data_IF_530369550303
#
_entry.id   IF_530369550303
#
_cell.length_a   1.000
_cell.length_b   1.000
_cell.length_c   1.000
_cell.angle_alpha   90.00
_cell.angle_beta   90.00
_cell.angle_gamma   90.00
#
_symmetry.space_group_name_H-M   'P 1'
#
loop_
_entity.id
_entity.type
_entity.pdbx_description
1 polymer ?
#
# COMPACT_ATOMS: atom_id res chain seq x y z
N UNK A 1 4.90 26.12 78.56
CA UNK A 1 4.58 26.86 77.30
C UNK A 1 5.04 26.77 75.88
N UNK A 2 3.81 26.62 75.38
CA UNK A 2 4.53 26.46 73.73
C UNK A 2 4.32 25.03 72.95
N UNK A 3 3.54 24.54 72.60
CA UNK A 3 3.32 23.36 71.58
C UNK A 3 4.50 23.76 70.42
N UNK A 4 5.23 22.83 70.16
CA UNK A 4 5.76 22.19 69.08
C UNK A 4 4.90 21.08 67.96
N UNK A 5 4.18 21.25 67.10
CA UNK A 5 3.47 20.07 66.24
C UNK A 5 4.99 19.51 65.22
N UNK A 6 4.24 17.93 65.90
CA UNK A 6 5.56 16.89 65.01
C UNK A 6 4.81 16.55 63.81
N UNK A 7 5.02 16.73 62.52
CA UNK A 7 3.94 16.63 61.89
C UNK A 7 5.07 15.29 60.86
N UNK A 8 4.78 14.20 61.09
CA UNK A 8 5.73 12.88 60.14
C UNK A 8 5.32 12.70 58.71
N UNK A 9 6.82 12.67 58.48
CA UNK A 9 6.71 12.33 56.96
C UNK A 9 5.64 11.93 56.39
N UNK A 10 5.49 12.43 55.28
CA UNK A 10 4.68 11.70 54.37
C UNK A 10 5.89 11.23 53.27
N UNK A 11 6.10 9.83 53.06
CA UNK A 11 6.49 9.30 52.11
C UNK A 11 5.03 8.50 51.27
N UNK A 12 4.22 9.28 50.97
CA UNK A 12 3.42 8.99 49.93
C UNK A 12 4.18 8.57 48.50
N UNK A 13 4.58 6.89 48.01
CA UNK A 13 4.67 6.13 46.86
C UNK A 13 3.60 6.80 46.02
N UNK A 14 3.67 7.64 45.34
CA UNK A 14 2.63 7.93 44.17
C UNK A 14 3.86 7.38 43.29
N UNK A 15 3.20 6.04 43.03
CA UNK A 15 4.07 5.04 41.68
C UNK A 15 2.88 5.76 40.79
N UNK A 16 4.25 6.89 39.75
CA UNK A 16 3.27 7.15 38.70
C UNK A 16 3.41 5.92 38.04
N UNK A 17 1.99 5.49 38.15
CA UNK A 17 0.86 4.66 37.09
C UNK A 17 1.12 4.94 35.62
N UNK A 18 2.27 4.82 34.97
CA UNK A 18 2.36 5.24 33.70
C UNK A 18 0.88 4.96 33.09
N UNK A 19 0.38 5.47 32.15
CA UNK A 19 -0.48 4.87 31.57
C UNK A 19 -0.02 4.08 30.05
N UNK A 20 -0.10 2.34 31.15
CA UNK A 20 0.04 1.67 29.81
C UNK A 20 0.18 2.02 28.24
N UNK A 21 1.66 1.85 28.12
CA UNK A 21 1.83 1.60 26.37
C UNK A 21 0.59 1.06 25.85
N UNK A 22 0.27 1.81 24.96
CA UNK A 22 -1.03 1.83 24.17
C UNK A 22 -0.87 0.07 23.82
N UNK A 23 -1.78 -0.70 24.12
CA UNK A 23 -1.66 -2.05 23.90
C UNK A 23 -1.44 -2.27 22.21
N UNK A 24 -0.69 -2.54 21.62
CA UNK A 24 -0.54 -2.58 20.33
C UNK A 24 -1.99 -3.75 20.36
N UNK A 25 -2.69 -3.35 19.99
CA UNK A 25 -4.27 -3.52 19.94
C UNK A 25 -4.52 -4.87 18.96
N UNK A 26 -4.05 -6.17 19.02
CA UNK A 26 -4.61 -7.14 18.17
C UNK A 26 -5.19 -7.20 17.15
N UNK A 27 -4.98 -7.38 15.99
CA UNK A 27 -5.46 -6.64 14.88
C UNK A 27 -7.21 -7.86 14.95
N UNK A 28 -8.12 -7.05 15.51
CA UNK A 28 -9.48 -7.37 15.16
C UNK A 28 -10.22 -7.34 13.46
N UNK A 29 -10.17 -8.34 12.91
CA UNK A 29 -10.72 -8.32 11.37
C UNK A 29 -12.26 -8.29 11.63
N UNK A 30 -13.31 -8.44 12.97
CA UNK A 30 -14.45 -7.85 12.57
C UNK A 30 -14.18 -6.62 12.48
N UNK A 31 -13.46 -5.72 12.99
CA UNK A 31 -13.43 -4.16 13.37
C UNK A 31 -12.21 -3.30 12.31
N UNK A 32 -12.15 -4.11 11.29
CA UNK A 32 -11.64 -3.41 10.38
C UNK A 32 -12.54 -2.55 9.56
N UNK A 33 -11.79 -1.31 9.29
CA UNK A 33 -12.94 -0.24 8.36
C UNK A 33 -12.84 -0.70 6.99
N UNK A 34 -12.06 -1.51 6.52
CA UNK A 34 -12.07 -1.59 5.19
C UNK A 34 -11.88 -3.31 4.71
N UNK A 35 -12.50 -4.56 4.35
CA UNK A 35 -12.56 -5.47 3.72
C UNK A 35 -11.93 -5.33 2.17
N UNK A 36 -10.75 -6.01 2.41
CA UNK A 36 -10.06 -6.06 1.10
C UNK A 36 -10.18 -7.44 0.60
N UNK A 37 -11.11 -7.89 -0.66
CA UNK A 37 -10.80 -9.51 -1.63
C UNK A 37 -9.44 -8.86 -2.43
N UNK A 38 -8.21 -9.71 -2.38
CA UNK A 38 -7.41 -9.69 -3.63
C UNK A 38 -7.05 -11.13 -4.09
N UNK A 39 -7.21 -10.67 -5.31
CA UNK A 39 -6.85 -11.90 -5.94
C UNK A 39 -5.51 -12.10 -6.06
N UNK A 40 -6.23 -13.98 -6.24
CA UNK A 40 -5.11 -14.74 -6.70
C UNK A 40 -4.45 -14.80 -8.00
N UNK A 41 -3.50 -14.04 -8.27
CA UNK A 41 -3.12 -13.68 -9.44
C UNK A 41 -1.63 -14.52 -9.60
N UNK A 42 -1.23 -14.87 -10.52
CA UNK A 42 0.10 -15.67 -10.70
C UNK A 42 1.10 -15.29 -10.26
N UNK A 43 2.31 -15.96 -10.07
CA UNK A 43 3.36 -15.51 -9.56
C UNK A 43 4.28 -14.42 -10.42
N UNK A 44 3.86 -14.44 -11.30
CA UNK A 44 4.81 -13.82 -12.67
C UNK A 44 4.29 -12.24 -12.47
N UNK A 45 2.91 -11.80 -12.03
CA UNK A 45 2.17 -10.50 -11.71
C UNK A 45 2.96 -10.08 -9.95
N UNK A 46 3.87 -10.52 -9.51
CA UNK A 46 4.14 -10.34 -8.02
C UNK A 46 5.55 -10.43 -8.01
N UNK A 47 5.60 -11.86 -6.79
CA UNK A 47 6.63 -12.67 -5.68
C UNK A 47 7.69 -12.90 -7.24
N UNK A 48 6.85 -13.44 -8.07
CA UNK A 48 7.93 -14.04 -9.09
C UNK A 48 9.02 -13.01 -10.15
N UNK A 49 8.62 -11.79 -9.83
CA UNK A 49 9.38 -10.62 -10.37
C UNK A 49 10.10 -10.27 -9.64
N UNK A 50 10.89 -10.90 -7.84
CA UNK A 50 11.45 -10.93 -7.00
C UNK A 50 11.90 -12.24 -6.86
N UNK A 51 12.30 -12.71 -8.65
CA UNK A 51 13.02 -14.14 -8.73
C UNK A 51 11.96 -15.25 -6.98
N UNK A 52 11.18 -15.30 -6.80
CA UNK A 52 10.26 -16.05 -6.10
C UNK A 52 9.69 -17.10 -6.82
N UNK A 53 9.76 -18.29 -6.46
CA UNK A 53 9.37 -19.67 -6.68
C UNK A 53 8.07 -20.04 -6.20
N UNK A 54 7.03 -20.38 -6.25
CA UNK A 54 5.89 -20.74 -5.69
C UNK A 54 6.07 -22.43 -5.58
N UNK A 55 5.89 -22.53 -4.42
CA UNK A 55 5.56 -23.72 -3.54
C UNK A 55 4.45 -25.12 -3.89
N UNK A 56 5.14 -25.61 -4.63
CA UNK A 56 2.98 -26.56 -5.19
C UNK A 56 2.28 -25.34 -5.87
N UNK A 57 1.06 -25.30 -5.67
CA UNK A 57 -0.09 -24.61 -6.17
C UNK A 57 -0.22 -23.48 -5.65
N UNK A 58 0.91 -22.71 -4.65
CA UNK A 58 0.41 -21.80 -3.62
C UNK A 58 0.83 -20.89 -4.61
N UNK A 59 0.12 -19.50 -4.82
CA UNK A 59 0.17 -18.43 -5.39
C UNK A 59 1.14 -16.68 -4.51
N UNK A 60 1.10 -17.36 -3.26
CA UNK A 60 2.17 -16.62 -2.24
C UNK A 60 3.18 -17.19 -1.86
N UNK A 61 3.96 -16.22 -1.54
CA UNK A 61 5.02 -16.58 -0.21
C UNK A 61 4.52 -16.89 0.98
N UNK A 62 5.00 -17.83 2.06
CA UNK A 62 4.98 -18.06 3.78
C UNK A 62 5.60 -17.26 4.11
N UNK A 63 4.91 -15.76 4.02
CA UNK A 63 5.32 -14.32 4.97
C UNK A 63 5.50 -14.93 6.52
N UNK A 64 5.22 -15.93 6.48
CA UNK A 64 5.60 -15.77 8.35
C UNK A 64 7.40 -16.10 8.61
N UNK A 65 7.23 -17.36 7.24
CA UNK A 65 8.69 -18.04 7.35
C UNK A 65 10.10 -17.24 6.84
N UNK A 66 9.45 -16.71 5.51
CA UNK A 66 10.21 -16.14 5.07
C UNK A 66 9.86 -15.00 3.79
N UNK A 67 10.07 -13.70 4.09
CA UNK A 67 9.59 -12.57 3.02
C UNK A 67 10.46 -12.73 1.88
N UNK A 68 10.71 -12.74 0.74
CA UNK A 68 10.77 -12.18 -0.70
C UNK A 68 11.49 -10.61 -0.50
N UNK A 69 13.07 -10.42 -0.56
CA UNK A 69 13.56 -9.37 -0.38
C UNK A 69 12.72 -8.42 -1.63
N UNK A 70 12.66 -7.20 -0.96
CA UNK A 70 12.42 -5.92 -2.33
C UNK A 70 13.94 -5.79 -2.56
N UNK A 71 13.94 -5.60 -4.03
CA UNK A 71 15.07 -5.09 -4.34
C UNK A 71 15.77 -3.35 -3.61
N UNK A 72 16.58 -2.86 -3.96
CA UNK A 72 17.30 -1.99 -3.75
C UNK A 72 17.54 -1.06 -4.86
N UNK A 73 17.85 0.70 -4.14
CA UNK A 73 18.18 1.36 -5.39
C UNK A 73 16.62 2.32 -5.59
N UNK A 74 17.12 2.05 -7.34
CA UNK A 74 15.80 3.17 -7.63
C UNK A 74 14.27 2.48 -7.70
N UNK A 75 14.11 1.03 -7.49
CA UNK A 75 13.32 0.10 -6.70
C UNK A 75 12.48 0.59 -5.44
N UNK A 76 13.45 0.89 -4.84
CA UNK A 76 13.02 0.80 -3.35
C UNK A 76 11.63 2.29 -3.63
N UNK A 77 11.94 2.89 -4.81
CA UNK A 77 10.49 4.28 -4.40
C UNK A 77 9.49 3.99 -5.06
N UNK A 78 9.18 2.86 -5.53
CA UNK A 78 7.83 1.63 -6.24
C UNK A 78 7.40 0.93 -5.19
N UNK A 79 8.16 0.91 -3.67
CA UNK A 79 7.87 -0.79 -3.09
C UNK A 79 6.69 -0.53 -2.58
N UNK A 80 4.95 0.22 -3.05
CA UNK A 80 4.27 0.34 -2.31
C UNK A 80 3.09 -1.08 -2.71
N UNK A 81 3.72 -1.35 -4.08
CA UNK A 81 2.77 -2.33 -4.35
C UNK A 81 3.06 -3.95 -3.55
N UNK A 82 4.41 -4.02 -3.20
CA UNK A 82 5.24 -4.99 -2.37
C UNK A 82 4.52 -4.89 -0.95
N UNK A 83 4.72 -3.18 0.19
CA UNK A 83 4.14 -3.44 1.03
C UNK A 83 2.32 -3.89 1.32
N UNK A 84 1.65 -3.31 0.30
CA UNK A 84 0.37 -3.27 0.37
C UNK A 84 0.36 -4.63 0.16
N UNK A 85 0.42 -5.78 -0.29
CA UNK A 85 0.42 -6.83 -0.65
C UNK A 85 0.61 -7.79 1.00
N UNK A 86 2.18 -7.62 1.36
CA UNK A 86 2.38 -7.93 2.56
C UNK A 86 1.58 -7.69 3.80
N UNK A 87 1.12 -6.47 3.87
CA UNK A 87 0.48 -5.88 5.16
C UNK A 87 -1.18 -6.77 4.60
N UNK A 88 -1.96 -6.97 3.56
CA UNK A 88 -3.07 -7.63 3.14
C UNK A 88 -2.45 -9.04 3.86
N UNK A 89 -1.70 -9.77 3.40
CA UNK A 89 -1.13 -11.32 3.54
C UNK A 89 -1.46 -11.34 4.86
N UNK A 90 -0.25 -10.17 5.54
CA UNK A 90 0.09 -10.50 6.75
C UNK A 90 -1.60 -10.08 7.82
N UNK A 91 -2.73 -9.38 7.46
CA UNK A 91 -3.75 -9.36 8.24
C UNK A 91 -4.53 -10.49 8.61
N UNK A 92 -4.55 -11.73 8.18
CA UNK A 92 -4.78 -12.88 8.20
C UNK A 92 -4.04 -13.71 9.38
N UNK A 93 -3.51 -13.39 9.78
CA UNK A 93 -2.56 -14.02 11.20
C UNK A 93 -3.02 -13.39 12.64
N UNK A 94 -3.58 -14.02 13.29
CA UNK A 94 -4.41 -13.83 14.61
C UNK A 94 -3.33 -13.07 15.73
N UNK A 95 -2.42 -13.17 15.83
CA UNK A 95 -1.50 -12.88 16.50
C UNK A 95 -0.48 -11.27 15.88
N UNK A 96 -0.83 -11.00 14.75
CA UNK A 96 -0.38 -10.05 13.83
C UNK A 96 -0.78 -8.48 15.07
N UNK A 97 0.07 -7.97 15.53
CA UNK A 97 0.10 -6.62 16.34
C UNK A 97 -0.15 -5.52 15.35
N UNK A 98 -0.68 -4.29 15.85
CA UNK A 98 -1.04 -3.03 15.46
C UNK A 98 -2.58 -3.17 14.98
N UNK A 99 -2.79 -1.74 14.03
CA UNK A 99 -4.22 -1.72 14.10
C UNK A 99 -4.61 -2.09 12.42
N UNK A 100 -5.68 -2.59 12.74
CA UNK A 100 -6.41 -3.66 11.76
C UNK A 100 -7.16 -2.62 10.57
N UNK A 101 -6.63 -1.60 9.94
CA UNK A 101 -7.24 -0.67 9.08
C UNK A 101 -7.76 -1.14 7.93
N UNK A 102 -7.24 -2.35 7.15
CA UNK A 102 -7.75 -2.73 5.91
C UNK A 102 -7.10 -4.33 6.30
N UNK A 103 -8.24 -5.29 6.08
CA UNK A 103 -8.37 -6.42 5.95
C UNK A 103 -8.29 -7.47 4.76
N UNK A 104 -7.78 -8.46 4.74
CA UNK A 104 -7.93 -9.65 3.56
C UNK A 104 -9.31 -10.69 3.78
N UNK A 105 -10.55 -10.20 2.64
CA UNK A 105 -11.37 -11.06 2.46
C UNK A 105 -11.08 -12.40 2.18
N UNK A 106 -11.87 -13.35 2.27
CA UNK A 106 -11.47 -14.35 1.54
C UNK A 106 -12.58 -14.83 0.70
N UNK A 107 -14.01 -14.25 0.61
CA UNK A 107 -14.60 -14.33 -0.20
C UNK A 107 -15.00 -12.67 -1.15
N UNK A 108 -15.01 -12.55 -2.20
CA UNK A 108 -15.17 -11.14 -2.80
C UNK A 108 -16.50 -10.36 -2.40
N UNK A 109 -17.45 -10.96 -2.04
CA UNK A 109 -19.06 -10.87 -1.59
C UNK A 109 -18.93 -9.89 -0.35
N UNK A 110 -17.61 -10.39 0.67
CA UNK A 110 -17.56 -9.97 1.99
C UNK A 110 -16.48 -8.62 1.99
N UNK A 111 -16.27 -8.33 0.83
CA UNK A 111 -15.61 -7.38 0.81
C UNK A 111 -15.98 -6.04 0.03
N UNK A 112 -15.42 -4.83 0.68
CA UNK A 112 -15.61 -3.55 -0.34
C UNK A 112 -15.00 -3.42 -1.58
N UNK A 113 -13.86 -3.75 -1.43
CA UNK A 113 -12.80 -2.98 -2.50
C UNK A 113 -12.09 -4.74 -3.15
N UNK A 114 -11.51 -4.46 -3.97
CA UNK A 114 -10.92 -5.55 -5.04
C UNK A 114 -9.46 -4.86 -5.15
N UNK A 115 -8.78 -5.61 -4.81
CA UNK A 115 -7.15 -5.29 -4.62
C UNK A 115 -6.74 -6.02 -5.81
N UNK A 116 -5.79 -5.87 -6.45
CA UNK A 116 -5.27 -6.50 -7.96
C UNK A 116 -3.28 -6.39 -7.49
N UNK A 117 -2.83 -7.66 -7.14
CA UNK A 117 -1.74 -7.47 -6.63
C UNK A 117 -1.27 -7.41 -7.66
N UNK A 118 -0.50 -7.05 -8.90
CA UNK A 118 0.54 -6.47 -9.76
C UNK A 118 1.63 -5.70 -9.90
N UNK A 119 2.47 -6.21 -9.00
CA UNK A 119 3.62 -5.04 -9.32
C UNK A 119 4.32 -4.33 -10.09
N UNK A 120 3.35 -3.48 -10.73
CA UNK A 120 3.38 -2.91 -12.44
C UNK A 120 4.69 -1.96 -12.17
N UNK A 121 5.20 -1.47 -11.30
CA UNK A 121 6.56 -0.55 -11.05
C UNK A 121 7.83 -1.38 -10.84
N UNK A 122 7.50 -2.39 -10.69
CA UNK A 122 8.85 -3.42 -10.87
C UNK A 122 8.83 -3.98 -11.72
N UNK A 123 7.62 -4.57 -12.58
CA UNK A 123 7.77 -5.26 -13.75
C UNK A 123 7.92 -4.37 -14.86
N UNK A 124 7.73 -2.85 -14.61
CA UNK A 124 8.36 -1.65 -15.65
C UNK A 124 9.74 -1.33 -15.65
N UNK A 125 10.62 -1.58 -14.26
CA UNK A 125 11.65 -1.45 -14.04
C UNK A 125 12.93 -2.03 -14.24
N UNK A 126 12.30 -3.77 -14.56
CA UNK A 126 12.83 -4.81 -14.69
C UNK A 126 12.70 -5.52 -16.61
N UNK A 127 11.62 -5.29 -16.99
CA UNK A 127 10.86 -5.75 -18.03
C UNK A 127 10.32 -4.81 -19.19
N UNK A 128 10.27 -3.41 -18.96
CA UNK A 128 9.86 -2.44 -20.10
C UNK A 128 10.80 -2.56 -21.23
N UNK A 129 12.09 -2.99 -21.65
CA UNK A 129 13.30 -2.78 -22.65
C UNK A 129 13.01 -4.24 -23.25
N UNK A 130 12.54 -4.24 -24.23
CA UNK A 130 12.56 -4.95 -25.60
C UNK A 130 14.12 -5.65 -25.65
N UNK A 131 14.06 -7.11 -25.42
CA UNK A 131 15.12 -7.86 -25.56
C UNK A 131 15.23 -8.76 -26.72
N UNK A 132 15.75 -8.23 -28.19
CA UNK A 132 15.72 -9.51 -29.15
C UNK A 132 16.07 -10.50 -29.40
N UNK A 133 15.09 -11.89 -29.67
CA UNK A 133 14.62 -11.62 -30.93
C UNK A 133 12.95 -11.11 -30.71
N UNK A 134 12.29 -10.70 -29.18
CA UNK A 134 11.53 -10.12 -29.21
C UNK A 134 11.01 -9.01 -29.60
N UNK A 135 9.40 -8.96 -30.27
CA UNK A 135 9.23 -7.54 -30.83
C UNK A 135 8.34 -6.80 -29.31
N UNK A 136 8.00 -7.31 -28.43
CA UNK A 136 6.98 -6.76 -27.56
C UNK A 136 7.83 -6.89 -26.11
N UNK A 137 8.43 -6.18 -24.75
CA UNK A 137 8.46 -6.08 -24.10
C UNK A 137 7.66 -7.02 -22.94
N UNK A 138 8.06 -7.50 -22.10
CA UNK A 138 7.94 -8.54 -21.00
C UNK A 138 6.79 -7.88 -20.12
N UNK A 139 7.09 -6.80 -19.70
CA UNK A 139 6.15 -6.16 -19.10
C UNK A 139 4.90 -5.38 -19.59
N UNK A 140 4.73 -5.33 -21.19
CA UNK A 140 3.88 -5.44 -21.89
C UNK A 140 2.99 -6.39 -22.10
N UNK A 141 3.31 -7.44 -22.34
CA UNK A 141 2.52 -8.55 -22.30
C UNK A 141 2.01 -9.37 -20.84
N UNK A 142 2.48 -8.92 -19.77
CA UNK A 142 2.03 -8.97 -18.39
C UNK A 142 0.89 -7.91 -18.17
N UNK A 143 1.09 -6.44 -18.85
CA UNK A 143 0.01 -5.45 -19.07
C UNK A 143 -1.33 -6.19 -19.76
N UNK A 144 -1.19 -6.90 -20.74
CA UNK A 144 -2.06 -6.84 -21.86
C UNK A 144 -2.59 -8.27 -20.94
N UNK A 145 -2.01 -9.16 -20.33
CA UNK A 145 -2.37 -10.53 -19.52
C UNK A 145 -3.50 -10.39 -18.50
N UNK A 146 -2.86 -8.77 -18.01
CA UNK A 146 -3.70 -8.31 -16.55
C UNK A 146 -5.13 -8.25 -16.89
N UNK A 147 -5.11 -7.18 -17.95
CA UNK A 147 -6.78 -6.83 -18.38
C UNK A 147 -7.14 -7.75 -18.98
N UNK A 148 -6.37 -9.24 -19.57
CA UNK A 148 -7.73 -10.29 -19.83
C UNK A 148 -8.11 -11.19 -18.45
N UNK A 149 -6.85 -11.22 -18.12
CA UNK A 149 -7.47 -11.90 -16.69
C UNK A 149 -8.62 -11.27 -16.09
N UNK A 150 -8.42 -9.91 -15.93
CA UNK A 150 -9.26 -8.64 -14.82
C UNK A 150 -10.94 -8.92 -15.45
N UNK A 151 -10.81 -8.73 -17.16
CA UNK A 151 -11.99 -8.47 -17.54
C UNK A 151 -12.88 -10.20 -17.68
N UNK A 152 -12.66 -11.45 -17.06
CA UNK A 152 -12.94 -12.57 -17.10
C UNK A 152 -13.91 -12.85 -15.89
N UNK A 153 -13.55 -11.85 -14.66
CA UNK A 153 -13.60 -12.49 -13.16
C UNK A 153 -14.98 -11.76 -13.00
N UNK A 154 -15.63 -12.51 -12.26
CA UNK A 154 -16.82 -11.64 -11.39
C UNK A 154 -17.12 -10.28 -10.57
N UNK A 155 -16.12 -10.13 -10.03
CA UNK A 155 -15.93 -9.26 -10.08
C UNK A 155 -16.19 -8.04 -10.35
N UNK A 156 -15.53 -8.62 -11.46
CA UNK A 156 -14.89 -7.26 -12.63
C UNK A 156 -16.57 -6.87 -13.53
N UNK A 157 -17.23 -8.42 -13.70
CA UNK A 157 -18.18 -8.24 -14.71
C UNK A 157 -19.05 -7.53 -13.67
N UNK A 158 -19.11 -7.63 -12.03
CA UNK A 158 -19.79 -6.85 -11.28
C UNK A 158 -19.87 -5.51 -11.33
N UNK A 159 -18.54 -4.87 -10.99
CA UNK A 159 -18.53 -3.47 -11.02
C UNK A 159 -18.23 -2.55 -12.46
N UNK A 160 -17.61 -3.42 -12.83
CA UNK A 160 -17.16 -2.60 -14.44
C UNK A 160 -15.61 -2.39 -13.96
N UNK A 161 -14.74 -2.58 -13.09
CA UNK A 161 -13.75 -2.18 -12.56
C UNK A 161 -13.37 -1.26 -11.67
N UNK A 162 -14.64 -0.48 -11.07
CA UNK A 162 -14.71 0.58 -10.27
C UNK A 162 -14.58 0.18 -8.55
N UNK A 163 -14.68 -1.22 -8.17
CA UNK A 163 -13.97 -1.37 -6.67
C UNK A 163 -12.65 -1.98 -6.97
N UNK A 164 -12.43 -2.18 -7.95
CA UNK A 164 -10.75 -2.17 -8.21
C UNK A 164 -9.63 -1.37 -7.98
N UNK A 165 -8.81 -1.43 -6.88
CA UNK A 165 -7.32 -1.02 -6.29
C UNK A 165 -6.54 -1.58 -7.33
N UNK A 166 -5.74 -0.49 -8.23
CA UNK A 166 -4.94 -0.92 -8.97
C UNK A 166 -2.89 -0.16 -8.87
N UNK A 167 -2.05 -0.67 -8.67
CA UNK A 167 -0.69 0.31 -8.59
C UNK A 167 -0.45 0.59 -9.82
N UNK A 168 -0.22 2.12 -9.97
CA UNK A 168 0.25 2.46 -11.31
C UNK A 168 1.30 3.13 -10.60
N UNK A 169 1.89 3.22 -9.70
CA UNK A 169 2.71 4.35 -8.65
C UNK A 169 4.00 5.05 -9.83
N UNK A 170 5.05 4.05 -10.22
CA UNK A 170 5.74 3.99 -11.32
C UNK A 170 5.04 4.74 -12.59
N UNK A 171 5.58 6.16 -12.66
CA UNK A 171 4.71 6.89 -14.20
C UNK A 171 4.55 6.03 -15.33
N UNK A 172 5.24 5.01 -15.64
CA UNK A 172 5.45 4.50 -17.07
C UNK A 172 5.00 3.43 -16.62
N UNK A 173 4.33 2.26 -15.26
CA UNK A 173 3.83 1.18 -15.51
C UNK A 173 2.51 1.26 -15.86
N UNK A 174 2.16 0.44 -16.20
CA UNK A 174 0.53 0.54 -16.87
C UNK A 174 0.62 1.21 -18.40
N UNK A 175 1.29 1.90 -19.24
CA UNK A 175 1.49 3.04 -19.58
C UNK A 175 0.74 2.12 -21.08
N UNK A 176 0.25 0.85 -21.61
CA UNK A 176 -0.07 0.14 -22.68
C UNK A 176 -1.48 0.23 -22.17
N UNK A 177 -2.20 -0.08 -21.01
CA UNK A 177 -3.03 -0.71 -20.39
C UNK A 177 -4.16 0.45 -19.50
N UNK A 178 -3.33 1.30 -19.05
CA UNK A 178 -4.19 2.26 -18.25
C UNK A 178 -5.22 2.93 -19.14
N UNK A 179 -5.42 3.43 -19.69
CA UNK A 179 -6.61 3.45 -20.86
C UNK A 179 -7.59 2.77 -21.18
N UNK A 180 -7.58 1.43 -21.01
CA UNK A 180 -8.46 0.61 -20.71
C UNK A 180 -9.00 0.18 -19.35
N UNK A 181 -8.08 0.13 -18.06
CA UNK A 181 -8.07 -0.09 -16.56
C UNK A 181 -8.60 1.21 -16.44
N UNK A 182 -9.31 2.58 -16.87
CA UNK A 182 -9.48 3.52 -16.57
C UNK A 182 -10.38 3.86 -15.26
N UNK A 183 -11.70 2.72 -15.36
CA UNK A 183 -12.86 3.28 -14.05
C UNK A 183 -12.07 2.42 -13.02
N UNK A 184 -10.62 2.33 -12.39
CA UNK A 184 -10.45 1.62 -11.69
C UNK A 184 -9.82 2.76 -10.47
N UNK A 185 -9.63 2.31 -9.58
CA UNK A 185 -9.14 3.25 -8.32
C UNK A 185 -7.58 3.34 -8.52
N UNK A 186 -6.69 4.33 -8.79
CA UNK A 186 -5.31 3.75 -9.44
C UNK A 186 -4.61 4.25 -7.81
N UNK A 187 -3.49 3.99 -7.69
CA UNK A 187 -2.24 4.48 -6.57
C UNK A 187 -1.01 4.88 -7.24
N UNK A 188 -1.18 6.01 -7.16
CA UNK A 188 -0.23 7.07 -8.06
C UNK A 188 0.40 7.95 -7.07
N UNK A 189 1.54 8.11 -8.22
CA UNK A 189 2.54 9.18 -7.20
C UNK A 189 2.52 10.48 -7.66
N UNK A 190 1.87 10.76 -8.45
CA UNK A 190 1.43 12.04 -9.23
C UNK A 190 0.15 11.69 -10.61
N UNK A 191 -0.51 12.73 -10.95
CA UNK A 191 -0.95 12.91 -11.96
C UNK A 191 -0.70 13.32 -13.04
N UNK A 192 0.26 13.46 -13.12
CA UNK A 192 1.07 14.61 -14.28
C UNK A 192 1.32 13.75 -15.33
N UNK A 193 1.21 12.48 -15.27
CA UNK A 193 1.46 12.23 -16.72
C UNK A 193 0.11 11.24 -17.37
N UNK A 194 -1.14 11.60 -16.71
CA UNK A 194 -2.19 10.90 -16.85
C UNK A 194 -3.29 11.73 -17.88
N UNK A 195 -4.27 11.41 -18.39
CA UNK A 195 -5.21 12.41 -18.85
C UNK A 195 -6.03 12.28 -17.54
N UNK A 196 -7.22 13.32 -17.36
CA UNK A 196 -8.29 13.30 -16.96
C UNK A 196 -9.19 12.62 -15.97
N UNK A 197 -9.30 12.35 -17.49
CA UNK A 197 -10.60 11.06 -17.69
C UNK A 197 -10.03 9.54 -17.09
N UNK A 198 -8.58 9.88 -16.88
CA UNK A 198 -8.21 8.30 -16.36
C UNK A 198 -7.38 8.37 -15.32
N UNK A 199 -7.05 9.21 -15.16
CA UNK A 199 -6.77 9.69 -13.66
C UNK A 199 -7.24 10.91 -12.51
N UNK A 200 -7.60 11.21 -11.91
CA UNK A 200 -8.20 12.27 -11.15
C UNK A 200 -8.84 11.76 -9.43
N UNK A 201 -9.01 12.86 -8.60
CA UNK A 201 -8.48 13.06 -7.58
C UNK A 201 -10.23 12.63 -6.85
N UNK A 202 -10.97 12.31 -7.59
CA UNK A 202 -12.24 11.95 -7.39
C UNK A 202 -12.39 9.91 -7.19
N UNK A 203 -11.41 9.85 -7.59
CA UNK A 203 -11.54 8.20 -7.17
C UNK A 203 -10.20 7.57 -7.22
N UNK A 204 -9.16 8.24 -7.47
CA UNK A 204 -7.34 7.70 -7.13
C UNK A 204 -6.86 8.63 -6.32
N UNK A 205 -5.98 7.69 -5.81
CA UNK A 205 -5.09 8.05 -4.39
C UNK A 205 -3.82 8.42 -4.58
N UNK A 206 -2.98 9.38 -4.40
CA UNK A 206 -1.37 9.88 -4.09
C UNK A 206 -1.11 9.07 -3.29
N UNK A 207 0.17 8.01 -3.23
CA UNK A 207 0.97 7.32 -2.48
C UNK A 207 2.56 8.65 -2.51
N UNK A 208 2.83 9.24 -2.01
CA UNK A 208 4.39 10.13 -2.34
C UNK A 208 5.32 9.40 -2.40
N UNK A 209 6.15 9.84 -3.26
CA UNK A 209 7.46 9.39 -3.48
C UNK A 209 8.28 9.55 -1.98
N UNK A 210 8.92 8.72 -1.96
CA UNK A 210 10.13 9.10 -0.03
C UNK A 210 10.47 10.06 -0.25
N UNK A 211 11.33 10.28 -1.39
CA UNK A 211 12.09 11.17 -1.50
C UNK A 211 12.17 12.59 -0.98
N UNK A 212 9.95 12.68 -1.77
CA UNK A 212 9.59 14.32 -1.96
C UNK A 212 9.06 14.63 -0.03
N UNK A 213 9.06 13.66 0.92
CA UNK A 213 8.69 13.80 2.21
C UNK A 213 10.05 13.59 3.18
N UNK A 214 10.60 14.56 3.43
CA UNK A 214 11.38 14.33 4.59
C UNK A 214 10.86 13.99 5.98
N UNK A 215 11.97 12.85 6.72
CA UNK A 215 11.74 12.44 7.72
C UNK A 215 11.88 13.43 9.19
N UNK A 216 10.53 13.19 9.90
CA UNK A 216 11.21 14.39 10.94
C UNK A 216 12.22 13.74 11.69
N UNK A 217 13.03 14.76 11.65
CA UNK A 217 14.67 14.96 12.30
C UNK A 217 14.89 14.19 13.74
N UNK A 218 13.80 14.42 14.31
CA UNK A 218 13.74 14.19 16.51
C UNK A 218 12.46 13.27 16.39
N UNK A 219 11.68 12.08 15.01
CA UNK A 219 10.73 11.59 15.41
C UNK A 219 10.47 10.14 16.42
N UNK A 220 10.56 10.26 17.38
CA UNK A 220 10.54 8.87 18.45
C UNK A 220 9.32 7.50 17.93
N UNK A 221 8.61 8.53 17.50
CA UNK A 221 7.12 8.07 17.01
C UNK A 221 7.12 6.81 16.48
N UNK A 222 6.44 5.79 17.25
CA UNK A 222 6.33 4.25 15.85
C UNK A 222 4.71 4.76 15.18
N UNK A 223 4.35 3.78 14.35
CA UNK A 223 3.30 4.26 13.74
C UNK A 223 2.30 3.78 14.51
N UNK A 224 1.88 2.93 15.08
CA UNK A 224 0.71 3.39 16.51
C UNK A 224 0.70 4.31 17.34
N UNK A 225 1.70 5.50 17.35
CA UNK A 225 1.88 7.12 17.61
C UNK A 225 1.10 7.89 17.22
N UNK A 226 0.64 7.34 15.76
CA UNK A 226 0.56 8.50 14.83
C UNK A 226 -1.10 8.27 14.42
N UNK A 227 -2.14 8.91 15.26
CA UNK A 227 -3.55 8.47 14.96
C UNK A 227 -4.01 9.15 14.20
N UNK A 228 -3.18 10.58 13.39
CA UNK A 228 -3.41 11.55 12.65
C UNK A 228 -2.65 11.37 11.25
N UNK A 229 -3.72 11.08 10.14
CA UNK A 229 -3.43 11.41 8.54
C UNK A 229 -2.87 12.52 7.96
N UNK A 230 -1.63 12.83 7.51
CA UNK A 230 -0.38 14.52 7.49
C UNK A 230 -1.67 14.38 6.18
N UNK A 231 -2.37 15.70 6.23
CA UNK A 231 -2.72 15.97 4.76
C UNK A 231 -1.91 17.33 3.97
N UNK A 232 -1.53 17.11 2.75
CA UNK A 232 -1.17 17.66 1.99
C UNK A 232 -1.75 18.14 0.62
N UNK A 233 -1.83 19.45 1.01
CA UNK A 233 -2.42 20.98 0.03
C UNK A 233 -1.09 21.26 -0.96
N UNK A 234 -2.00 20.60 -2.52
CA UNK A 234 -1.06 20.97 -3.62
C UNK A 234 -1.60 21.02 -4.66
N UNK A 235 -1.05 21.58 -6.12
CA UNK A 235 -1.71 21.75 -6.90
C UNK A 235 -1.20 20.62 -8.45
N UNK A 236 -2.27 19.98 -9.11
CA UNK A 236 -2.32 19.30 -10.05
C UNK A 236 -1.29 19.97 -11.06
N UNK A 237 0.00 19.27 -11.54
CA UNK A 237 0.39 19.59 -12.80
C UNK A 237 0.41 18.73 -13.77
N UNK A 238 0.43 18.57 -14.96
CA UNK A 238 0.25 18.05 -15.89
C UNK A 238 0.90 18.36 -16.80
N UNK A 239 1.84 17.34 -17.23
CA UNK A 239 2.72 17.64 -18.42
C UNK A 239 2.41 18.18 -19.61
N UNK A 240 1.55 17.32 -20.44
CA UNK A 240 1.16 17.73 -21.84
C UNK A 240 -0.39 18.66 -21.65
N UNK A 241 -0.69 19.41 -20.62
CA UNK A 241 -1.79 20.48 -20.73
C UNK A 241 -1.64 21.67 -19.98
N UNK A 242 -1.08 22.51 -20.62
CA UNK A 242 -1.50 24.00 -20.26
C UNK A 242 -2.95 24.49 -19.48
N UNK A 243 -3.05 24.29 -18.52
CA UNK A 243 -3.77 24.94 -17.55
C UNK A 243 -4.48 24.14 -16.07
N UNK A 244 -4.95 24.89 -15.24
CA UNK A 244 -5.31 24.25 -13.60
C UNK A 244 -6.31 24.44 -13.11
N UNK A 245 -6.06 23.43 -11.41
CA UNK A 245 -6.78 23.62 -10.37
C UNK A 245 -8.07 22.43 -10.16
N UNK A 246 -7.87 21.40 -9.25
CA UNK A 246 -8.76 21.57 -8.29
C UNK A 246 -8.22 20.44 -7.45
N UNK A 247 -8.06 20.31 -5.59
CA UNK A 247 -8.44 20.11 -4.51
C UNK A 247 -7.56 18.21 -4.73
N UNK A 248 -6.91 18.16 -3.75
CA UNK A 248 -6.02 16.78 -3.64
C UNK A 248 -7.27 15.49 -2.25
N UNK A 249 -7.19 15.00 -2.55
CA UNK A 249 -7.52 13.68 -1.70
C UNK A 249 -6.23 12.58 -1.42
N UNK A 250 -6.30 12.07 -0.40
CA UNK A 250 -4.76 11.47 0.12
C UNK A 250 -5.47 10.15 1.26
N UNK A 251 -4.31 9.10 0.96
CA UNK A 251 -4.18 7.81 1.12
C UNK A 251 -3.60 7.38 0.74
N UNK A 252 -2.28 6.97 2.24
CA UNK A 252 -2.13 5.93 2.77
C UNK A 252 -0.47 5.92 3.31
N UNK A 253 -0.91 5.03 4.70
CA UNK A 253 0.17 5.80 5.70
C UNK A 253 1.62 5.39 5.56
N UNK A 254 2.42 6.08 5.60
CA UNK A 254 3.67 6.69 5.36
C UNK A 254 4.42 5.64 6.00
N UNK A 255 4.65 4.62 6.36
CA UNK A 255 5.54 3.51 7.01
C UNK A 255 5.57 2.48 6.33
N UNK A 256 5.05 2.10 5.61
CA UNK A 256 5.59 0.77 5.02
C UNK A 256 6.84 0.74 4.65
N UNK A 257 7.58 2.04 3.69
CA UNK A 257 8.57 1.93 3.25
C UNK A 257 9.89 2.22 4.27
N UNK A 258 10.00 2.58 6.04
CA UNK A 258 10.54 2.57 6.66
C UNK A 258 11.06 1.18 7.38
N UNK A 259 9.67 0.23 7.61
CA UNK A 259 10.27 -0.93 8.17
C UNK A 259 10.92 -1.98 6.99
N UNK A 260 10.32 -1.67 5.62
CA UNK A 260 11.36 -2.62 4.86
C UNK A 260 12.84 -2.63 4.66
N UNK A 261 13.45 -2.09 5.34
CA UNK A 261 14.88 -2.05 5.91
C UNK A 261 15.45 -1.89 7.33
N UNK A 262 14.75 -2.42 8.19
CA UNK A 262 14.81 -3.38 9.47
C UNK A 262 13.98 -4.79 9.41
N UNK A 263 13.86 -5.29 8.40
CA UNK A 263 14.00 -7.01 8.23
C UNK A 263 15.06 -7.37 7.50
#
# INVERSE_FOLDING_TARGET
MERKNTIPDDSSNQELILPSLLLLRKCDPSRAMLKVFMYDLPPEFHFGLLDWKAEGDGVWPDIATSIPEYPGGLNLRHSIEYGLTLDLLSSRFADRLGPCAAVRALDSRDADVVFVPFFSSLSFNRHSKIVPPAKVSRDKLLQDRLVKFLTVQDEWQRSGGRDHIILAHHPNSLLDVRMKLWPCMFILSDFGRYPPNVANVEKDTIAPYRHMINSFVNDSSGFDDRPTLLYFQGAIYRKDISHHYALIVIILVLEIQNDLTNF
#
